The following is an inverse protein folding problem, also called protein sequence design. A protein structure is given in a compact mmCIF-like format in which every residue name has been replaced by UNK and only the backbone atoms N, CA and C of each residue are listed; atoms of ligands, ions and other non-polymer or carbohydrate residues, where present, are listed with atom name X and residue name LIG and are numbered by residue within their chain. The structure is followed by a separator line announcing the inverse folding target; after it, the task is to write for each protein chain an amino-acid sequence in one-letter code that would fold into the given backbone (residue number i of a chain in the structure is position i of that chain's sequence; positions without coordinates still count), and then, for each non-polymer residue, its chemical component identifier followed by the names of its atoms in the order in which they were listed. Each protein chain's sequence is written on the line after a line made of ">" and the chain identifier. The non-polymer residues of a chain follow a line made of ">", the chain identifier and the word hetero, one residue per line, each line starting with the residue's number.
data_IF_575137759903
#
_entry.id   IF_575137759903
#
_cell.length_a   1.000
_cell.length_b   1.000
_cell.length_c   1.000
_cell.angle_alpha   90.00
_cell.angle_beta   90.00
_cell.angle_gamma   90.00
#
_symmetry.space_group_name_H-M   'P 1'
#
loop_
_entity.id
_entity.type
_entity.pdbx_description
1 polymer ?
#
# COMPACT_ATOMS: atom_id res chain seq x y z
N UNK A 1 -8.58 -4.80 2.29
CA UNK A 1 -7.04 -4.46 2.41
C UNK A 1 -6.98 -3.33 3.19
N UNK A 2 -6.02 -3.20 4.04
CA UNK A 2 -5.55 -2.23 5.03
C UNK A 2 -3.97 -1.50 4.43
N UNK A 3 -3.92 -0.36 4.16
CA UNK A 3 -2.95 0.46 3.77
C UNK A 3 -2.19 1.25 5.16
N UNK A 4 -0.79 1.42 5.70
CA UNK A 4 -0.25 2.54 6.21
C UNK A 4 0.88 3.42 5.69
N UNK A 5 0.30 4.38 5.18
CA UNK A 5 1.13 5.05 4.74
C UNK A 5 2.18 6.14 5.78
N UNK A 6 3.36 6.13 5.91
CA UNK A 6 4.13 6.82 7.05
C UNK A 6 4.71 7.89 6.20
N UNK A 7 4.56 9.40 6.82
CA UNK A 7 5.54 10.18 5.80
C UNK A 7 7.24 9.97 6.16
N UNK A 8 7.78 10.09 5.37
CA UNK A 8 9.39 10.56 5.65
C UNK A 8 9.55 11.87 6.65
N UNK A 9 10.75 11.63 7.41
CA UNK A 9 10.92 12.59 8.22
C UNK A 9 11.08 13.84 8.00
N UNK A 10 11.42 14.02 6.78
CA UNK A 10 11.68 15.15 5.70
C UNK A 10 10.88 15.32 4.73
N UNK A 11 10.60 16.83 3.54
CA UNK A 11 10.11 16.96 2.57
C UNK A 11 10.76 15.91 1.25
N UNK A 12 12.38 15.66 1.67
CA UNK A 12 13.02 14.96 1.09
C UNK A 12 13.16 13.40 1.19
N UNK A 13 12.47 12.99 2.03
CA UNK A 13 12.66 11.70 2.22
C UNK A 13 11.35 10.90 1.69
N UNK A 14 11.06 10.04 1.11
CA UNK A 14 10.23 8.68 0.40
C UNK A 14 8.80 9.04 1.94
N UNK A 15 7.86 8.95 1.85
CA UNK A 15 7.11 7.99 2.60
C UNK A 15 7.50 6.37 2.22
N UNK A 16 7.00 5.79 3.12
CA UNK A 16 6.94 4.26 3.65
C UNK A 16 5.40 4.07 3.41
N UNK A 17 5.48 2.90 2.82
CA UNK A 17 4.18 2.03 3.40
C UNK A 17 4.44 0.47 3.63
N UNK A 18 3.01 0.60 4.51
CA UNK A 18 2.47 -1.46 4.22
C UNK A 18 1.32 -1.74 4.17
N UNK A 19 1.25 -2.59 3.69
CA UNK A 19 0.01 -2.94 2.84
C UNK A 19 -0.07 -4.49 3.13
N UNK A 20 -1.67 -4.49 3.70
CA UNK A 20 -1.87 -6.25 3.93
C UNK A 20 -3.45 -6.58 3.17
N UNK A 21 -3.62 -7.47 2.83
CA UNK A 21 -4.50 -8.43 1.79
C UNK A 21 -4.87 -9.49 1.84
N UNK A 22 -5.94 -9.77 1.87
CA UNK A 22 -6.40 -11.33 2.17
C UNK A 22 -7.10 -11.41 0.71
N UNK A 23 -7.15 -12.38 0.01
CA UNK A 23 -7.17 -12.46 -0.96
C UNK A 23 -7.97 -13.56 -0.96
N UNK A 24 -9.53 -13.56 -1.81
CA UNK A 24 -10.10 -14.37 -2.26
C UNK A 24 -10.07 -16.19 -2.02
N UNK A 25 -10.71 -16.80 -0.59
CA UNK A 25 -10.05 -17.90 -0.85
C UNK A 25 -8.94 -18.63 -0.21
N UNK A 26 -8.07 -17.24 0.69
CA UNK A 26 -7.60 -17.55 1.09
C UNK A 26 -7.64 -17.31 2.96
N UNK A 27 -7.29 -17.99 3.79
CA UNK A 27 -7.89 -17.32 5.22
C UNK A 27 -6.40 -16.55 6.30
N UNK A 28 -5.06 -16.11 4.90
CA UNK A 28 -4.20 -15.79 5.48
C UNK A 28 -3.98 -14.23 5.19
N UNK A 29 -3.46 -13.80 5.96
CA UNK A 29 -3.22 -12.08 5.41
C UNK A 29 -1.46 -12.20 4.80
N UNK A 30 -1.90 -11.25 3.62
CA UNK A 30 -0.47 -11.69 3.16
C UNK A 30 0.21 -9.85 3.76
N UNK A 31 1.33 -9.74 3.45
CA UNK A 31 1.66 -8.33 3.58
C UNK A 31 3.12 -7.72 2.44
N UNK A 32 3.25 -6.41 2.11
CA UNK A 32 4.05 -6.07 1.70
C UNK A 32 4.80 -4.82 1.59
N UNK A 33 6.09 -4.24 1.72
CA UNK A 33 6.65 -2.84 2.00
C UNK A 33 7.22 -2.39 1.13
N UNK A 34 7.33 -0.96 1.43
CA UNK A 34 8.22 -0.22 0.36
C UNK A 34 8.11 1.36 0.64
N UNK A 35 8.08 1.75 -0.68
CA UNK A 35 8.66 3.53 -0.76
C UNK A 35 7.67 4.03 -1.68
N UNK A 36 6.93 5.18 -0.93
CA UNK A 36 6.06 6.10 -2.13
C UNK A 36 6.86 7.37 -2.07
N UNK A 37 6.86 8.02 -3.44
CA UNK A 37 7.42 9.10 -4.09
C UNK A 37 6.04 9.47 -4.92
N UNK A 38 6.48 11.09 -4.90
CA UNK A 38 5.83 11.77 -5.53
C UNK A 38 6.11 12.21 -7.67
N UNK A 39 5.76 11.61 -8.37
CA UNK A 39 6.05 11.47 -10.09
C UNK A 39 4.72 11.97 -10.65
N UNK A 40 3.90 13.01 -11.07
CA UNK A 40 3.03 13.80 -11.67
C UNK A 40 1.64 12.86 -10.85
N UNK A 41 2.03 12.16 -9.58
CA UNK A 41 1.09 11.46 -8.64
C UNK A 41 1.75 10.69 -7.59
N UNK A 42 0.93 9.73 -6.54
CA UNK A 42 1.61 9.39 -5.69
C UNK A 42 1.87 8.09 -6.37
N UNK A 43 3.34 7.30 -6.53
CA UNK A 43 3.47 6.24 -7.06
C UNK A 43 4.13 5.26 -5.73
N UNK A 44 4.04 3.95 -5.30
CA UNK A 44 4.57 3.31 -4.43
C UNK A 44 4.99 2.02 -4.97
N UNK A 45 6.45 1.68 -4.87
CA UNK A 45 7.22 0.83 -5.30
C UNK A 45 7.42 -0.24 -4.14
N UNK A 46 6.98 -1.46 -4.18
CA UNK A 46 7.44 -2.52 -3.21
C UNK A 46 8.93 -2.50 -3.39
N UNK A 47 9.47 -2.80 -2.45
CA UNK A 47 10.86 -3.15 -2.62
C UNK A 47 11.33 -4.76 -3.17
N UNK A 48 12.33 -5.14 -3.27
CA UNK A 48 12.68 -6.47 -3.77
C UNK A 48 11.96 -6.47 -5.65
N UNK A 49 11.80 -5.76 -6.14
CA UNK A 49 11.19 -5.47 -7.67
C UNK A 49 9.87 -6.44 -7.58
N UNK A 50 9.41 -5.78 -6.26
CA UNK A 50 8.02 -6.62 -6.05
C UNK A 50 7.02 -5.58 -7.10
N UNK A 51 7.18 -4.98 -7.92
CA UNK A 51 5.77 -4.01 -7.93
C UNK A 51 5.65 -2.78 -7.46
N UNK A 52 4.32 -2.74 -7.66
CA UNK A 52 3.79 -1.40 -6.80
C UNK A 52 2.46 -1.11 -6.96
N UNK A 53 2.18 -0.16 -7.07
CA UNK A 53 0.54 0.85 -7.46
C UNK A 53 0.22 2.22 -7.24
N UNK A 54 -0.34 2.67 -7.93
CA UNK A 54 -0.54 4.72 -7.76
C UNK A 54 -1.70 4.65 -6.69
N UNK A 55 -1.19 5.70 -6.31
CA UNK A 55 -1.95 6.28 -5.16
C UNK A 55 -3.04 7.56 -5.83
N UNK A 56 -4.38 7.88 -6.26
CA UNK A 56 -4.64 8.69 -6.85
C UNK A 56 -5.76 9.67 -5.60
N UNK A 57 -6.05 10.91 -5.77
CA UNK A 57 -7.23 11.20 -5.05
C UNK A 57 -8.44 11.00 -5.56
N UNK A 58 -9.27 10.65 -4.78
CA UNK A 58 -10.91 10.49 -5.52
C UNK A 58 -11.39 12.31 -5.54
N UNK A 59 -12.72 12.56 -5.27
CA UNK A 59 -13.28 13.62 -5.44
C UNK A 59 -13.77 13.77 -4.13
N UNK A 60 -13.10 13.18 -2.99
CA UNK A 60 -13.53 13.45 -1.49
C UNK A 60 -12.22 13.47 -0.67
N UNK A 61 -12.24 14.36 0.01
CA UNK A 61 -10.78 14.00 1.01
C UNK A 61 -10.75 12.84 1.57
N UNK A 62 -12.12 12.38 2.07
CA UNK A 62 -12.31 11.05 3.02
C UNK A 62 -11.69 9.71 2.25
N UNK A 63 -11.68 9.55 1.10
CA UNK A 63 -11.40 8.57 0.48
C UNK A 63 -10.21 8.41 -0.40
N UNK A 64 -8.94 7.78 -0.58
CA UNK A 64 -8.22 7.71 -1.98
C UNK A 64 -8.37 6.38 -2.58
N UNK A 65 -7.75 6.29 -4.02
CA UNK A 65 -8.12 5.09 -4.67
C UNK A 65 -6.56 4.67 -4.93
N UNK A 66 -6.06 3.51 -4.80
CA UNK A 66 -5.41 2.35 -5.25
C UNK A 66 -5.06 2.27 -6.65
N UNK A 67 -4.58 2.05 -7.44
CA UNK A 67 -4.75 1.57 -8.85
C UNK A 67 -3.52 0.81 -8.98
N UNK A 68 -3.89 -0.62 -9.57
CA UNK A 68 -2.79 -1.39 -9.66
C UNK A 68 -2.43 -1.47 -11.05
N UNK A 69 -3.66 -0.98 -11.73
CA UNK A 69 -3.26 -1.17 -13.33
C UNK A 69 -1.87 -0.22 -13.60
N UNK A 70 -1.33 0.27 -13.42
CA UNK A 70 -0.40 1.66 -13.52
C UNK A 70 0.43 2.02 -12.40
N UNK A 71 1.75 2.23 -12.43
CA UNK A 71 2.31 1.65 -13.47
C UNK A 71 2.98 -0.04 -13.56
N UNK A 72 3.08 -1.06 -12.22
CA UNK A 72 3.31 -1.92 -12.29
C UNK A 72 2.66 -3.19 -12.07
N UNK A 73 1.44 -3.02 -12.57
CA UNK A 73 0.26 -4.04 -12.61
C UNK A 73 -0.07 -5.08 -11.61
N UNK A 74 1.17 -5.33 -10.82
CA UNK A 74 1.42 -6.29 -9.87
C UNK A 74 1.84 -5.51 -8.34
N UNK A 75 1.52 -6.64 -6.93
CA UNK A 75 2.00 -6.07 -5.76
C UNK A 75 2.74 -7.82 -5.69
N UNK A 76 3.96 -7.99 -5.53
CA UNK A 76 4.04 -9.50 -5.15
C UNK A 76 3.92 -8.87 -2.82
N UNK A 77 3.27 -9.89 -2.79
CA UNK A 77 3.26 -10.31 -1.13
C UNK A 77 4.40 -10.80 -0.69
N UNK A 78 4.60 -10.61 0.59
CA UNK A 78 6.11 -11.99 1.17
C UNK A 78 7.63 -10.80 1.08
N UNK A 79 7.48 -9.78 0.75
CA UNK A 79 8.96 -8.71 0.32
C UNK A 79 9.97 -9.59 -0.39
N UNK A 80 11.01 -9.72 0.03
CA UNK A 80 12.17 -10.18 -0.89
C UNK A 80 12.65 -11.77 -0.60
N UNK A 81 11.59 -12.68 0.35
CA UNK A 81 11.64 -13.48 1.32
C UNK A 81 11.21 -15.05 0.68
N UNK A 82 10.60 -14.57 -0.71
CA UNK A 82 10.58 -15.29 -1.65
C UNK A 82 9.54 -16.19 -2.17
N UNK A 83 8.02 -15.64 -1.22
CA UNK A 83 6.60 -16.08 -0.71
C UNK A 83 5.78 -15.63 -2.25
N UNK A 84 5.67 -16.71 -2.79
CA UNK A 84 4.94 -16.56 -4.20
C UNK A 84 3.16 -16.35 -3.74
N UNK A 85 3.20 -15.07 -3.60
CA UNK A 85 1.44 -14.59 -3.76
C UNK A 85 1.13 -12.78 -4.54
N UNK A 86 1.19 -13.24 -5.42
CA UNK A 86 0.99 -11.85 -6.59
C UNK A 86 -0.52 -11.15 -6.43
N UNK A 87 -0.91 -10.00 -6.04
CA UNK A 87 -1.92 -9.19 -6.18
C UNK A 87 -1.63 -8.46 -7.37
N UNK A 88 -2.41 -9.20 -8.75
CA UNK A 88 -2.50 -8.60 -10.00
C UNK A 88 -3.66 -7.95 -10.14
N UNK A 89 -3.72 -6.91 -11.18
CA UNK A 89 -4.62 -6.67 -11.47
C UNK A 89 -5.39 -7.10 -12.09
N UNK A 90 -6.53 -7.66 -11.83
CA UNK A 90 -7.59 -8.92 -12.51
C UNK A 90 -8.67 -8.22 -13.64
N UNK A 91 -9.66 -8.98 -14.21
CA UNK A 91 -10.66 -8.38 -15.14
C UNK A 91 -11.71 -7.96 -14.41
N UNK A 92 -11.46 -7.91 -12.75
CA UNK A 92 -12.78 -7.29 -12.03
C UNK A 92 -12.01 -6.41 -11.44
N UNK A 93 -11.10 -6.47 -10.32
CA UNK A 93 -10.41 -6.28 -9.44
C UNK A 93 -9.11 -5.26 -9.71
N UNK A 94 -9.30 -3.72 -10.36
CA UNK A 94 -7.77 -3.06 -10.82
C UNK A 94 -7.46 -1.62 -9.66
N UNK A 95 -8.76 -1.32 -9.22
CA UNK A 95 -8.80 -0.17 -8.51
C UNK A 95 -9.63 -0.70 -7.17
N UNK A 96 -8.86 -0.26 -6.23
CA UNK A 96 -9.39 -0.15 -4.84
C UNK A 96 -9.92 1.20 -4.23
N UNK A 97 -10.57 1.83 -3.68
CA UNK A 97 -11.16 2.68 -2.93
C UNK A 97 -10.84 1.97 -1.25
N UNK A 98 -9.74 3.02 -0.97
CA UNK A 98 -9.53 3.32 0.68
C UNK A 98 -10.08 4.35 1.22
N UNK A 99 -10.99 3.66 2.01
CA UNK A 99 -11.82 5.00 2.95
C UNK A 99 -10.39 5.29 3.97
N UNK A 100 -10.54 6.69 4.83
CA UNK A 100 -9.37 7.12 5.59
C UNK A 100 -10.04 6.26 7.05
N UNK A 101 -8.96 5.75 7.69
CA UNK A 101 -9.48 5.26 9.29
C UNK A 101 -9.10 6.41 10.13
N UNK A 102 -10.36 6.05 11.16
CA UNK A 102 -9.94 6.86 12.14
C UNK A 102 -9.28 7.64 12.65
N UNK A 103 -8.79 8.48 13.30
CA UNK A 103 -7.65 9.10 13.85
C UNK A 103 -7.09 8.01 15.27
N UNK A 104 -7.88 7.64 15.68
CA UNK A 104 -7.45 6.66 16.80
C UNK A 104 -7.01 5.35 16.27
N UNK A 105 -7.00 4.74 15.28
CA UNK A 105 -6.41 3.90 14.61
C UNK A 105 -5.13 4.29 14.51
N UNK A 106 -4.61 5.51 13.47
CA UNK A 106 -3.61 5.65 13.20
C UNK A 106 -2.36 6.29 14.70
N UNK A 107 -2.95 6.45 15.58
CA UNK A 107 -2.34 6.36 17.42
C UNK A 107 -1.71 5.63 17.48
N UNK A 108 -2.94 4.54 17.47
CA UNK A 108 -2.87 3.11 18.23
C UNK A 108 -1.60 2.25 17.19
N UNK A 109 -1.56 2.13 16.08
CA UNK A 109 -0.56 1.69 15.28
C UNK A 109 0.61 2.30 15.37
N UNK A 110 0.57 3.96 15.65
CA UNK A 110 1.90 4.67 15.71
C UNK A 110 2.66 4.40 16.86
N UNK A 111 1.93 4.19 18.38
CA UNK A 111 2.66 3.97 19.69
C UNK A 111 2.62 2.79 19.20
N UNK A 112 2.36 1.43 19.15
CA UNK A 112 3.16 0.07 18.57
C UNK A 112 3.81 0.31 17.92
N UNK A 113 4.30 0.93 17.15
CA UNK A 113 5.48 1.17 16.29
C UNK A 113 6.83 1.77 16.81
N UNK A 114 6.66 2.92 17.79
CA UNK A 114 7.48 3.34 18.12
C UNK A 114 7.94 2.51 19.66
N UNK A 115 7.49 1.81 19.93
CA UNK A 115 7.84 0.59 20.89
C UNK A 115 8.65 0.23 21.35
N UNK A 116 10.10 0.14 20.52
CA UNK A 116 11.15 -0.63 20.21
C UNK A 116 12.46 0.10 20.75
#
# INVERSE_FOLDING_TARGET
>A
MSLILTRGASRSEPASFRIFVTVRGDREVWSASGECRRRGGIVCDVECDGGGFAIGATSTTEALQIALDRPHGRISMNGCDGGERDVAAGRDDRRFRLDRAPGQVCAAIAAATSGN
#
